data_IF_761160979925
#
_entry.id   IF_761160979925
#
_cell.length_a   1.000
_cell.length_b   1.000
_cell.length_c   1.000
_cell.angle_alpha   90.00
_cell.angle_beta   90.00
_cell.angle_gamma   90.00
#
_symmetry.space_group_name_H-M   'P 1'
#
loop_
_entity.id
_entity.type
_entity.pdbx_description
1 polymer ?
#
# COMPACT_ATOMS: atom_id res chain seq x y z
N UNK A 1 9.20 -50.11 64.11
CA UNK A 1 10.43 -50.36 63.93
C UNK A 1 11.15 -49.26 63.61
N UNK A 2 12.43 -49.05 63.44
CA UNK A 2 13.96 -47.53 63.70
C UNK A 2 13.71 -47.43 62.09
N UNK A 3 14.07 -46.63 61.73
CA UNK A 3 14.81 -45.62 61.43
C UNK A 3 15.30 -45.92 60.15
N UNK A 4 16.31 -45.00 58.88
CA UNK A 4 16.15 -44.21 58.96
C UNK A 4 16.09 -43.11 57.74
N UNK A 5 16.16 -41.51 57.48
CA UNK A 5 16.92 -40.85 56.22
C UNK A 5 17.58 -40.90 55.19
N UNK A 6 16.93 -40.12 54.35
CA UNK A 6 17.38 -39.94 52.89
C UNK A 6 17.37 -38.28 52.43
N UNK A 7 18.91 -38.04 52.99
CA UNK A 7 18.93 -36.49 52.64
C UNK A 7 19.19 -36.20 50.71
N UNK A 8 18.07 -34.98 50.47
CA UNK A 8 17.81 -35.09 48.99
C UNK A 8 18.53 -33.43 48.66
N UNK A 9 19.66 -33.10 48.16
CA UNK A 9 20.37 -32.07 48.08
C UNK A 9 19.60 -31.21 46.75
N UNK A 10 19.47 -29.81 47.41
CA UNK A 10 18.88 -28.94 46.46
C UNK A 10 20.25 -28.32 45.45
N UNK A 11 20.35 -28.53 44.22
CA UNK A 11 20.79 -28.30 43.32
C UNK A 11 20.14 -27.04 42.29
N UNK A 12 21.05 -25.85 42.90
CA UNK A 12 20.63 -24.83 42.39
C UNK A 12 21.15 -24.55 40.84
N UNK A 13 20.25 -24.93 39.59
CA UNK A 13 20.59 -24.21 38.39
C UNK A 13 20.95 -22.96 38.09
N UNK A 14 22.09 -22.41 38.00
CA UNK A 14 22.38 -21.34 37.53
C UNK A 14 21.75 -20.93 35.87
N UNK A 15 20.78 -19.86 36.05
CA UNK A 15 20.09 -19.97 34.62
C UNK A 15 20.89 -18.62 34.03
N UNK A 16 22.09 -18.82 33.07
CA UNK A 16 22.86 -17.76 32.57
C UNK A 16 21.55 -17.50 31.22
N UNK A 17 21.30 -16.01 31.26
CA UNK A 17 20.76 -15.46 30.38
C UNK A 17 21.74 -15.03 29.42
N UNK A 18 21.45 -15.47 28.18
CA UNK A 18 22.26 -15.41 26.88
C UNK A 18 21.76 -14.00 26.91
N UNK A 19 22.16 -12.79 26.60
CA UNK A 19 21.87 -10.96 26.15
C UNK A 19 22.82 -11.55 25.04
N UNK A 20 21.89 -12.20 23.90
CA UNK A 20 22.27 -11.77 22.46
C UNK A 20 22.20 -10.15 22.32
N UNK A 21 23.45 -9.61 21.73
CA UNK A 21 23.12 -8.19 21.61
C UNK A 21 21.75 -7.81 20.25
N UNK A 22 21.35 -7.33 20.30
CA UNK A 22 20.20 -6.71 19.38
C UNK A 22 21.53 -5.66 18.46
N UNK A 23 22.00 -6.14 17.50
CA UNK A 23 22.70 -5.08 16.39
C UNK A 23 22.01 -4.42 15.88
N UNK A 24 22.03 -3.03 16.58
CA UNK A 24 21.12 -2.20 16.11
C UNK A 24 21.83 -1.81 14.67
N UNK A 25 21.92 -2.12 13.65
CA UNK A 25 22.63 -1.48 12.15
C UNK A 25 22.53 0.35 12.46
N UNK A 26 23.32 0.99 12.66
CA UNK A 26 23.40 2.43 12.57
C UNK A 26 23.74 2.54 11.16
N UNK A 27 23.23 3.76 10.61
CA UNK A 27 23.10 4.33 9.37
C UNK A 27 24.54 4.86 9.52
N UNK A 28 25.75 4.55 8.70
CA UNK A 28 26.36 5.47 8.34
C UNK A 28 26.42 6.68 8.20
N UNK A 29 25.77 7.73 8.29
CA UNK A 29 26.43 9.12 7.59
C UNK A 29 28.03 9.20 7.17
N UNK A 30 27.68 9.10 5.97
CA UNK A 30 28.88 9.05 5.05
C UNK A 30 28.74 10.67 5.11
N UNK A 31 29.42 11.72 5.76
CA UNK A 31 29.53 13.17 5.46
C UNK A 31 30.45 13.57 4.57
N UNK A 32 30.57 12.75 3.17
CA UNK A 32 31.04 13.17 2.09
C UNK A 32 30.56 14.14 1.15
N UNK A 33 30.45 15.46 0.87
CA UNK A 33 29.70 15.78 -0.12
C UNK A 33 29.66 14.71 -1.95
N UNK A 34 28.20 15.05 -1.75
CA UNK A 34 28.48 13.83 -3.14
C UNK A 34 28.38 14.82 -4.16
N UNK A 35 29.44 14.06 -5.63
CA UNK A 35 29.14 15.13 -6.60
C UNK A 35 28.06 15.05 -7.29
N UNK A 36 27.77 16.32 -7.58
CA UNK A 36 26.82 16.68 -8.25
C UNK A 36 26.20 15.70 -9.70
N UNK A 37 24.98 15.31 -9.27
CA UNK A 37 24.18 13.94 -10.42
C UNK A 37 24.60 12.65 -9.60
N UNK A 38 25.04 12.11 -8.21
CA UNK A 38 24.99 11.13 -7.99
C UNK A 38 23.64 10.43 -7.23
N UNK A 39 23.18 9.48 -7.59
CA UNK A 39 21.96 8.88 -6.56
C UNK A 39 22.20 8.66 -5.76
N UNK A 40 21.74 9.42 -4.13
CA UNK A 40 21.60 9.53 -2.90
C UNK A 40 20.70 8.17 -2.12
N UNK A 41 21.45 7.91 -1.48
CA UNK A 41 20.15 6.98 -0.61
C UNK A 41 20.30 7.55 0.82
N UNK A 42 18.95 8.58 0.85
CA UNK A 42 19.13 9.41 2.08
C UNK A 42 18.25 8.92 2.96
N UNK A 43 18.76 8.47 4.05
CA UNK A 43 18.23 7.97 5.11
C UNK A 43 17.21 9.11 6.18
N UNK A 44 16.12 9.07 6.26
CA UNK A 44 15.54 10.22 7.11
C UNK A 44 15.63 10.17 8.76
N UNK A 45 17.21 10.75 9.33
CA UNK A 45 17.04 10.31 10.91
C UNK A 45 15.87 10.95 11.67
N UNK A 46 15.53 11.08 12.80
CA UNK A 46 14.90 11.39 13.58
C UNK A 46 14.64 13.27 14.11
N UNK A 47 15.67 13.78 13.18
CA UNK A 47 15.79 15.44 13.63
C UNK A 47 16.23 16.11 12.09
N UNK A 48 15.98 15.29 11.00
CA UNK A 48 15.98 15.99 9.81
C UNK A 48 14.20 15.77 9.57
N UNK A 49 13.66 16.43 9.24
CA UNK A 49 11.94 16.63 8.72
C UNK A 49 12.35 15.96 7.56
N UNK A 50 10.47 14.78 7.31
CA UNK A 50 10.63 14.45 6.24
C UNK A 50 10.17 15.45 4.87
N UNK A 51 9.48 16.38 5.35
CA UNK A 51 9.34 17.54 4.28
C UNK A 51 10.70 18.31 3.96
N UNK A 52 11.73 18.66 4.45
CA UNK A 52 13.17 18.97 4.06
C UNK A 52 13.82 17.71 3.40
N UNK A 53 13.46 16.59 3.85
CA UNK A 53 14.30 15.71 3.06
C UNK A 53 13.30 15.48 1.54
N UNK A 54 12.06 15.80 1.72
CA UNK A 54 11.74 16.04 0.36
C UNK A 54 11.62 17.31 -0.43
N UNK A 55 11.74 18.15 -0.07
CA UNK A 55 12.22 19.42 -0.11
C UNK A 55 13.75 19.52 -1.16
N UNK A 56 14.70 18.68 -0.61
CA UNK A 56 15.71 18.74 -0.95
C UNK A 56 15.98 17.47 -1.82
N UNK A 57 15.26 16.43 -2.41
CA UNK A 57 15.69 15.27 -3.12
C UNK A 57 15.36 15.70 -4.58
N UNK A 58 16.50 14.42 -5.10
CA UNK A 58 17.37 14.99 -7.15
C UNK A 58 16.55 13.68 -7.01
N UNK A 59 16.77 13.78 -8.35
CA UNK A 59 16.03 13.17 -9.51
C UNK A 59 17.12 11.79 -9.25
N UNK A 60 16.39 10.72 -9.07
CA UNK A 60 17.46 9.24 -9.14
C UNK A 60 17.97 8.73 -6.87
N UNK A 61 17.72 10.20 -6.31
CA UNK A 61 17.11 9.94 -4.85
C UNK A 61 16.19 8.76 -4.37
N UNK A 62 16.64 7.95 -3.17
CA UNK A 62 16.06 6.75 -2.38
C UNK A 62 15.94 8.22 -0.60
N UNK A 63 14.73 8.06 -0.49
CA UNK A 63 14.42 8.41 0.87
C UNK A 63 13.62 7.28 0.97
N UNK A 64 14.58 6.68 2.60
CA UNK A 64 14.49 5.43 3.43
C UNK A 64 13.93 5.82 4.75
N UNK A 65 12.68 5.63 5.04
CA UNK A 65 12.20 5.74 6.23
C UNK A 65 12.28 4.26 6.87
N UNK A 66 13.24 3.97 7.67
CA UNK A 66 13.37 3.19 8.89
C UNK A 66 12.39 3.09 9.89
N UNK A 67 11.25 3.90 10.70
CA UNK A 67 11.04 4.09 11.65
C UNK A 67 10.25 5.23 12.22
N UNK A 68 9.37 5.70 12.58
CA UNK A 68 8.67 6.87 12.66
C UNK A 68 7.40 7.30 12.28
N UNK A 69 7.18 8.41 13.22
CA UNK A 69 5.71 9.05 12.28
C UNK A 69 6.40 10.52 11.93
N UNK A 70 5.79 10.46 10.80
CA UNK A 70 6.04 12.61 10.23
C UNK A 70 4.43 12.83 10.12
N UNK A 71 4.22 13.93 10.11
CA UNK A 71 2.85 14.75 10.08
C UNK A 71 3.05 15.62 9.46
N UNK A 72 2.23 16.02 8.43
CA UNK A 72 2.47 17.28 7.46
C UNK A 72 0.54 18.01 7.86
N UNK A 73 0.60 19.29 7.71
CA UNK A 73 -0.05 20.26 7.55
C UNK A 73 -0.92 20.69 6.26
N UNK A 74 0.32 20.48 5.77
CA UNK A 74 -0.01 20.93 4.22
C UNK A 74 0.35 19.72 3.26
N UNK A 75 0.12 20.18 1.72
CA UNK A 75 0.30 19.19 0.87
C UNK A 75 2.01 19.11 1.03
N UNK A 76 2.46 18.34 0.78
CA UNK A 76 3.48 17.78 -0.61
C UNK A 76 3.82 17.51 -1.88
N UNK A 77 4.25 18.86 -1.96
CA UNK A 77 4.32 18.87 -4.00
C UNK A 77 6.19 17.91 -4.29
N UNK A 78 5.69 16.71 -5.26
CA UNK A 78 6.92 16.50 -5.84
C UNK A 78 6.62 16.68 -7.01
N UNK A 79 7.25 17.36 -8.07
CA UNK A 79 7.55 17.81 -8.74
C UNK A 79 8.11 16.84 -9.81
N UNK A 80 8.05 17.26 -11.45
CA UNK A 80 8.74 16.15 -12.37
C UNK A 80 10.35 16.18 -12.30
N UNK A 81 10.74 17.28 -12.06
CA UNK A 81 12.23 18.04 -11.65
C UNK A 81 13.36 16.91 -10.86
N UNK A 82 11.77 16.19 -9.91
CA UNK A 82 12.86 15.77 -8.31
C UNK A 82 12.59 14.02 -9.29
N UNK A 83 11.87 13.54 -10.15
CA UNK A 83 11.47 12.15 -10.52
C UNK A 83 12.42 12.28 -11.56
N UNK A 84 12.78 10.74 -11.44
CA UNK A 84 12.51 9.65 -10.50
C UNK A 84 13.32 9.50 -9.27
N UNK A 85 12.21 9.28 -8.18
CA UNK A 85 12.46 9.24 -6.81
C UNK A 85 11.41 8.06 -6.20
N UNK A 86 12.44 7.41 -5.17
CA UNK A 86 12.24 6.40 -4.08
C UNK A 86 11.93 7.14 -3.35
N UNK A 87 10.42 6.75 -2.61
CA UNK A 87 10.10 6.86 -1.14
C UNK A 87 9.86 5.96 -0.22
N UNK A 88 10.70 4.98 0.15
CA UNK A 88 9.98 4.18 1.31
C UNK A 88 10.39 3.80 2.67
N UNK A 89 9.47 2.92 3.07
CA UNK A 89 9.13 2.42 4.62
C UNK A 89 10.42 0.84 4.69
N UNK A 90 10.34 0.96 5.55
CA UNK A 90 11.12 -0.34 6.21
C UNK A 90 9.44 -1.29 6.74
N UNK A 91 8.81 -2.21 5.97
CA UNK A 91 7.30 -2.90 6.10
C UNK A 91 6.92 -2.49 7.62
N UNK A 92 6.26 -1.07 7.03
CA UNK A 92 5.17 -0.41 8.14
C UNK A 92 5.56 0.16 9.19
N UNK A 93 6.76 0.39 9.36
CA UNK A 93 7.42 1.05 10.57
C UNK A 93 7.63 2.87 10.45
N UNK A 94 7.49 2.65 9.16
CA UNK A 94 7.64 4.72 8.75
C UNK A 94 5.85 4.71 8.49
N UNK A 95 5.48 5.74 9.28
CA UNK A 95 4.28 6.56 9.00
C UNK A 95 3.76 8.07 8.87
N UNK A 96 3.28 8.04 7.65
CA UNK A 96 3.21 9.47 7.58
C UNK A 96 1.50 9.99 7.61
N UNK A 97 1.26 10.83 8.12
CA UNK A 97 -0.15 11.36 8.58
C UNK A 97 -0.20 12.83 7.89
N UNK A 98 -1.46 13.10 7.20
CA UNK A 98 -1.66 14.44 6.76
C UNK A 98 -3.08 14.92 7.48
N UNK A 99 -3.81 16.00 6.94
CA UNK A 99 -4.88 16.81 7.45
C UNK A 99 -5.84 16.13 6.12
N UNK A 100 -7.05 16.07 6.94
CA UNK A 100 -8.19 15.74 5.46
C UNK A 100 -8.60 16.31 4.89
N UNK A 101 -8.03 17.87 4.79
CA UNK A 101 -8.31 18.72 4.35
C UNK A 101 -7.62 19.34 2.93
N UNK A 102 -6.93 18.27 2.57
CA UNK A 102 -5.76 18.78 1.52
C UNK A 102 -5.29 17.69 0.89
N UNK A 103 -4.90 17.42 -0.01
CA UNK A 103 -3.93 16.56 -0.60
C UNK A 103 -2.82 16.23 0.18
N UNK A 104 -2.34 15.04 1.18
CA UNK A 104 -1.13 14.90 1.35
C UNK A 104 0.19 14.45 0.34
N UNK A 105 0.39 13.55 -0.47
CA UNK A 105 0.99 13.87 -1.55
C UNK A 105 0.77 14.19 -2.61
N UNK A 106 1.62 15.17 -3.66
CA UNK A 106 1.12 15.52 -4.81
C UNK A 106 2.19 15.20 -5.80
N UNK A 107 2.22 14.01 -6.59
CA UNK A 107 3.07 14.33 -7.91
C UNK A 107 2.63 14.55 -9.08
N UNK A 108 3.91 15.52 -9.63
CA UNK A 108 3.22 16.11 -10.61
C UNK A 108 4.20 15.98 -11.70
N UNK A 109 3.55 14.79 -12.27
CA UNK A 109 4.07 14.47 -14.12
C UNK A 109 5.28 13.45 -13.67
N UNK A 110 5.01 12.60 -12.41
CA UNK A 110 6.09 11.58 -12.24
C UNK A 110 7.06 10.88 -13.86
N UNK A 111 8.69 10.87 -13.63
CA UNK A 111 8.80 9.96 -14.67
C UNK A 111 8.76 8.58 -14.01
N UNK A 112 9.16 7.66 -15.23
CA UNK A 112 9.53 6.55 -14.64
C UNK A 112 10.86 5.87 -13.54
N UNK A 113 10.32 5.06 -13.05
CA UNK A 113 10.97 5.17 -11.88
C UNK A 113 11.09 5.54 -10.48
N UNK A 114 9.61 5.99 -10.23
CA UNK A 114 9.35 6.98 -9.00
C UNK A 114 8.73 6.04 -8.33
N UNK A 115 8.94 5.45 -7.09
CA UNK A 115 8.16 4.92 -6.28
C UNK A 115 7.85 4.83 -5.02
N UNK A 116 6.56 4.86 -4.55
CA UNK A 116 6.11 4.73 -3.01
C UNK A 116 6.26 3.50 -2.68
N UNK A 117 6.69 2.61 -1.37
CA UNK A 117 6.27 1.20 -1.12
C UNK A 117 6.67 1.35 0.38
N UNK A 118 6.10 0.55 1.09
CA UNK A 118 6.06 0.05 2.17
C UNK A 118 5.81 0.56 3.49
N UNK A 119 5.13 1.75 3.17
CA UNK A 119 4.83 2.95 4.48
C UNK A 119 3.02 2.51 4.49
N UNK A 120 2.96 3.16 5.88
CA UNK A 120 1.37 3.50 6.20
C UNK A 120 1.25 4.79 6.79
N UNK A 121 -0.05 5.14 5.58
CA UNK A 121 -0.63 6.68 5.59
C UNK A 121 -1.56 6.51 6.59
N UNK A 122 -2.17 8.12 7.26
CA UNK A 122 -3.29 8.56 7.61
C UNK A 122 -3.59 9.36 7.15
N UNK A 123 -4.66 9.50 6.87
CA UNK A 123 -5.58 10.89 6.46
C UNK A 123 -4.79 11.62 5.07
N UNK A 124 -5.17 12.51 4.80
CA UNK A 124 -5.43 13.65 3.60
C UNK A 124 -6.64 13.45 2.35
N UNK A 125 -6.77 13.75 1.44
CA UNK A 125 -8.07 13.88 0.68
C UNK A 125 -7.37 14.60 -0.12
N UNK A 126 -6.99 13.61 -1.49
CA UNK A 126 -6.55 11.97 -0.82
C UNK A 126 -5.43 11.94 -0.52
N UNK A 127 -5.03 10.87 -0.27
CA UNK A 127 -3.90 10.72 0.54
C UNK A 127 -2.85 10.71 -0.59
N UNK A 128 -2.61 10.01 -1.62
CA UNK A 128 -1.88 10.31 -2.83
C UNK A 128 -2.23 10.72 -3.81
N UNK A 129 -2.37 11.93 -4.81
CA UNK A 129 -2.60 12.26 -5.90
C UNK A 129 -1.53 12.51 -6.82
N UNK A 130 -1.43 11.75 -8.16
CA UNK A 130 -0.83 11.91 -9.15
C UNK A 130 -1.41 12.77 -10.13
N UNK A 131 -0.67 14.16 -10.79
CA UNK A 131 -1.19 14.55 -11.99
C UNK A 131 -0.56 14.47 -13.26
N UNK A 132 -1.01 14.67 -14.19
CA UNK A 132 -0.09 14.71 -15.38
C UNK A 132 0.00 13.29 -16.31
N UNK A 133 1.35 13.09 -16.24
CA UNK A 133 1.80 12.18 -17.71
C UNK A 133 2.99 11.53 -16.67
N UNK A 134 3.38 10.07 -17.48
CA UNK A 134 4.47 9.60 -16.75
C UNK A 134 4.48 8.10 -16.12
N UNK A 135 5.03 7.80 -15.31
CA UNK A 135 4.86 6.35 -14.85
C UNK A 135 4.89 6.66 -13.14
N UNK A 136 4.08 6.00 -12.30
CA UNK A 136 4.41 5.61 -10.74
C UNK A 136 4.28 4.78 -10.80
N UNK A 137 5.08 3.35 -9.58
CA UNK A 137 4.75 2.34 -8.74
C UNK A 137 4.33 2.78 -7.61
N UNK A 138 3.23 2.36 -6.36
CA UNK A 138 2.42 2.38 -5.55
C UNK A 138 2.31 0.93 -4.82
N UNK A 139 3.24 0.69 -3.80
CA UNK A 139 3.42 -0.97 -3.00
C UNK A 139 3.40 -1.25 -2.11
N UNK A 140 3.46 -2.28 -1.78
CA UNK A 140 3.07 -2.81 -0.44
C UNK A 140 2.86 -1.78 0.90
N UNK A 141 1.91 -0.58 0.58
CA UNK A 141 1.46 0.24 1.22
C UNK A 141 -0.27 0.02 1.86
N UNK A 142 0.10 0.78 3.28
CA UNK A 142 -0.99 0.45 3.83
C UNK A 142 -1.87 2.06 3.98
N UNK A 143 -3.10 2.15 3.85
CA UNK A 143 -3.70 3.35 3.60
C UNK A 143 -4.72 3.28 4.87
N UNK A 144 -4.79 4.11 5.72
CA UNK A 144 -6.25 4.06 7.39
C UNK A 144 -6.82 5.30 6.68
N UNK A 145 -8.45 5.17 6.32
CA UNK A 145 -9.29 6.41 5.78
C UNK A 145 -8.64 6.96 4.37
N UNK A 146 -7.50 6.48 3.66
CA UNK A 146 -6.83 7.44 2.60
C UNK A 146 -7.60 6.90 1.13
N UNK A 147 -7.31 7.47 0.22
CA UNK A 147 -7.28 7.71 -1.17
C UNK A 147 -6.08 7.68 -2.43
N UNK A 148 -6.25 6.73 -3.18
CA UNK A 148 -5.27 7.06 -4.02
C UNK A 148 -6.07 7.41 -5.11
N UNK A 149 -5.66 8.68 -5.78
CA UNK A 149 -6.63 9.49 -7.13
C UNK A 149 -5.05 9.81 -7.88
N UNK A 150 -5.94 8.98 -9.20
CA UNK A 150 -4.78 9.76 -10.28
C UNK A 150 -5.94 10.14 -11.46
N UNK A 151 -5.03 11.69 -11.56
CA UNK A 151 -5.78 12.47 -12.68
C UNK A 151 -4.63 12.85 -14.02
N UNK A 152 -4.89 11.98 -14.91
CA UNK A 152 -4.37 11.98 -16.19
C UNK A 152 -4.58 13.11 -17.10
N UNK A 153 -3.48 14.01 -17.39
CA UNK A 153 -3.71 15.13 -18.28
C UNK A 153 -4.33 14.45 -19.61
N UNK A 154 -4.71 15.51 -20.37
CA UNK A 154 -4.99 14.88 -22.14
C UNK A 154 -4.22 15.21 -23.47
N UNK A 155 -4.38 14.69 -24.19
CA UNK A 155 -3.74 14.07 -25.58
C UNK A 155 -2.53 13.38 -25.77
N UNK A 156 -2.07 13.68 -24.49
CA UNK A 156 -0.55 12.76 -24.41
C UNK A 156 -0.10 11.54 -24.34
N UNK A 157 0.87 11.07 -23.81
CA UNK A 157 1.07 9.61 -23.40
C UNK A 157 0.33 9.38 -21.85
N UNK A 158 -0.09 8.05 -22.01
CA UNK A 158 -0.83 8.17 -20.91
C UNK A 158 0.23 8.18 -19.57
N UNK A 159 -0.96 8.43 -18.27
CA UNK A 159 -0.40 8.15 -16.64
C UNK A 159 -0.15 6.42 -16.29
N UNK A 160 1.05 6.33 -16.87
CA UNK A 160 1.21 4.49 -15.85
C UNK A 160 0.87 4.99 -14.66
N UNK A 161 0.32 4.00 -13.90
CA UNK A 161 0.01 3.72 -12.81
C UNK A 161 0.20 1.99 -12.34
N UNK A 162 1.33 1.58 -11.30
CA UNK A 162 1.19 0.18 -10.97
C UNK A 162 0.71 0.24 -9.64
N UNK A 163 -0.49 0.11 -8.85
CA UNK A 163 -0.64 0.16 -7.57
C UNK A 163 -0.42 -1.66 -7.17
N UNK A 164 0.53 -2.45 -6.59
CA UNK A 164 0.45 -3.53 -6.40
C UNK A 164 0.57 -3.87 -4.70
N UNK A 165 0.01 -4.96 -4.22
CA UNK A 165 0.62 -5.33 -2.62
C UNK A 165 -0.59 -4.34 -1.45
N UNK A 166 -0.94 -3.60 -2.10
CA UNK A 166 -1.34 -2.38 -0.82
C UNK A 166 -2.68 -3.02 -0.80
N UNK A 167 -2.94 -2.28 1.22
CA UNK A 167 -3.84 -2.12 1.79
C UNK A 167 -4.71 -1.12 1.79
N UNK A 168 -5.96 -0.76 1.38
CA UNK A 168 -6.91 0.33 1.79
C UNK A 168 -7.92 0.18 2.76
N UNK A 169 -7.91 0.85 3.82
CA UNK A 169 -8.85 0.19 4.63
C UNK A 169 -9.64 1.76 5.36
N UNK A 170 -11.09 1.47 5.73
CA UNK A 170 -12.07 2.04 4.82
C UNK A 170 -11.82 3.70 4.45
N UNK A 171 -11.70 3.45 3.37
CA UNK A 171 -11.30 5.00 2.66
C UNK A 171 -12.35 6.09 2.35
N UNK A 172 -12.26 6.94 3.14
CA UNK A 172 -13.80 7.83 3.30
C UNK A 172 -14.39 8.17 1.67
N UNK A 173 -13.89 7.92 0.66
CA UNK A 173 -14.81 8.01 -0.56
C UNK A 173 -14.73 6.01 -1.62
N UNK A 174 -13.10 6.50 -2.09
CA UNK A 174 -12.62 5.41 -2.61
C UNK A 174 -11.40 4.86 -2.24
N UNK A 175 -11.38 4.12 -2.62
CA UNK A 175 -9.95 3.37 -2.99
C UNK A 175 -9.02 4.09 -3.70
N UNK A 176 -9.23 3.56 -4.86
CA UNK A 176 -8.73 3.79 -6.04
C UNK A 176 -9.66 4.61 -7.14
N UNK A 177 -9.66 5.88 -7.26
CA UNK A 177 -9.90 7.38 -7.45
C UNK A 177 -9.14 7.22 -9.37
N UNK A 178 -9.26 6.93 -10.31
CA UNK A 178 -8.98 6.79 -11.38
C UNK A 178 -9.38 7.26 -12.63
N UNK A 179 -8.78 8.20 -13.25
CA UNK A 179 -9.32 9.21 -14.23
C UNK A 179 -8.32 9.72 -15.18
N UNK A 180 -9.18 10.56 -16.35
CA UNK A 180 -8.27 11.03 -17.44
C UNK A 180 -7.42 10.04 -18.67
N UNK A 181 -6.41 10.42 -19.23
CA UNK A 181 -6.02 9.70 -19.97
C UNK A 181 -5.09 8.65 -19.14
N UNK A 182 -5.15 7.69 -18.12
CA UNK A 182 -4.54 6.48 -17.34
C UNK A 182 -4.33 5.27 -17.85
N UNK A 183 -3.67 4.89 -17.95
CA UNK A 183 -3.23 3.36 -17.42
C UNK A 183 -2.87 2.85 -17.00
N UNK A 184 -3.66 1.67 -15.75
CA UNK A 184 -3.49 1.99 -14.34
C UNK A 184 -3.49 0.25 -13.82
N UNK A 185 -2.98 -0.68 -13.48
CA UNK A 185 -2.60 -2.14 -13.08
C UNK A 185 -2.62 -2.02 -11.44
N UNK A 186 -4.17 -2.31 -11.17
CA UNK A 186 -4.21 -2.89 -9.81
C UNK A 186 -3.97 -4.27 -9.11
N UNK A 187 -3.08 -4.62 -8.75
CA UNK A 187 -3.11 -6.14 -8.35
C UNK A 187 -3.04 -6.24 -7.24
N UNK A 188 -3.23 -7.74 -6.13
CA UNK A 188 -2.72 -8.28 -5.32
C UNK A 188 -3.04 -7.44 -4.33
N UNK A 189 -4.34 -6.40 -3.77
CA UNK A 189 -4.31 -5.03 -2.98
C UNK A 189 -5.73 -5.57 -2.54
N UNK A 190 -6.04 -5.12 -1.36
CA UNK A 190 -7.42 -5.01 -0.45
C UNK A 190 -7.95 -4.10 -0.29
N UNK A 191 -9.31 -3.80 -0.65
CA UNK A 191 -9.73 -2.47 -0.30
C UNK A 191 -11.45 -3.16 0.63
N UNK A 192 -10.88 -2.75 1.88
CA UNK A 192 -11.57 -3.08 2.98
C UNK A 192 -12.57 -1.89 3.48
N UNK A 193 -14.36 -1.43 3.43
CA UNK A 193 -14.83 -0.96 3.57
C UNK A 193 -14.81 0.80 2.92
N UNK A 194 -15.02 0.54 1.75
CA UNK A 194 -15.11 2.30 0.97
C UNK A 194 -16.19 2.55 0.77
N UNK A 195 -16.27 4.14 1.38
CA UNK A 195 -17.13 5.07 1.17
C UNK A 195 -18.18 5.33 0.88
N UNK A 196 -17.88 4.87 -0.74
CA UNK A 196 -18.74 5.09 -2.21
C UNK A 196 -18.35 3.74 -2.84
N UNK A 197 -17.13 3.68 -3.55
CA UNK A 197 -16.55 2.84 -4.40
C UNK A 197 -15.72 2.19 -3.81
N UNK A 198 -14.99 0.97 -4.21
CA UNK A 198 -13.75 0.48 -4.12
C UNK A 198 -12.76 0.77 -4.89
N UNK A 199 -13.01 0.81 -6.36
CA UNK A 199 -12.17 1.71 -7.30
C UNK A 199 -13.30 1.64 -8.26
N UNK A 200 -13.21 3.53 -8.48
CA UNK A 200 -13.90 4.07 -9.58
C UNK A 200 -13.16 4.12 -10.80
N UNK A 201 -13.45 3.76 -11.80
CA UNK A 201 -12.81 3.97 -12.83
C UNK A 201 -13.17 5.28 -14.07
N UNK A 202 -13.11 6.36 -14.10
CA UNK A 202 -14.05 7.34 -14.42
C UNK A 202 -13.04 7.79 -16.15
N UNK A 203 -13.89 8.44 -17.24
CA UNK A 203 -13.07 9.49 -18.11
C UNK A 203 -12.59 8.07 -19.31
N UNK A 204 -10.91 8.41 -18.88
CA UNK A 204 -10.74 7.76 -20.04
C UNK A 204 -9.72 6.73 -19.74
N UNK A 205 -9.54 6.52 -18.31
CA UNK A 205 -8.83 5.17 -17.54
C UNK A 205 -9.21 4.26 -18.10
N UNK A 206 -8.21 3.12 -18.46
CA UNK A 206 -8.25 1.91 -18.79
C UNK A 206 -7.43 1.55 -17.23
N UNK A 207 -8.40 0.62 -16.49
CA UNK A 207 -7.45 -0.76 -15.62
C UNK A 207 -7.26 -1.67 -16.26
N UNK A 208 -6.02 -2.82 -15.40
CA UNK A 208 -5.94 -4.24 -15.67
C UNK A 208 -6.18 -4.22 -14.20
N UNK A 209 -7.17 -5.19 -13.69
CA UNK A 209 -7.27 -5.57 -11.78
C UNK A 209 -7.31 -6.76 -12.15
N UNK A 210 -5.88 -7.27 -10.81
CA UNK A 210 -6.02 -8.83 -10.97
C UNK A 210 -5.32 -9.12 -9.44
N UNK A 211 -6.38 -10.36 -9.09
CA UNK A 211 -5.97 -10.83 -7.57
C UNK A 211 -6.21 -9.74 -6.66
N UNK A 212 -7.28 -9.21 -6.60
CA UNK A 212 -7.73 -8.52 -5.58
C UNK A 212 -8.91 -8.55 -5.33
N UNK A 213 -8.57 -8.26 -3.59
CA UNK A 213 -10.08 -8.42 -2.75
C UNK A 213 -10.86 -6.77 -2.50
N UNK A 214 -12.35 -7.13 -3.09
CA UNK A 214 -12.79 -5.36 -3.05
C UNK A 214 -14.01 -5.45 -2.31
N UNK A 215 -14.01 -5.62 -0.89
CA UNK A 215 -14.99 -5.34 -0.24
C UNK A 215 -16.22 -4.59 0.77
N UNK A 216 -17.09 -4.44 1.07
CA UNK A 216 -18.03 -4.18 1.76
C UNK A 216 -18.19 -2.61 1.40
N UNK A 217 -17.61 -2.15 0.22
CA UNK A 217 -18.08 -0.85 -0.23
C UNK A 217 -19.71 -0.27 0.04
N UNK A 218 -19.52 0.82 0.29
CA UNK A 218 -20.84 0.80 0.47
C UNK A 218 -21.75 1.60 -1.06
N UNK A 219 -21.14 1.02 -2.10
CA UNK A 219 -22.24 1.14 -3.29
C UNK A 219 -21.42 -0.21 -4.26
N UNK A 220 -20.62 0.15 -4.65
CA UNK A 220 -19.64 -0.82 -5.51
C UNK A 220 -18.57 -1.22 -5.33
N UNK A 221 -18.01 -2.90 -5.32
CA UNK A 221 -16.44 -2.83 -5.72
C UNK A 221 -15.66 -1.80 -6.80
N UNK A 222 -16.68 -2.80 -7.69
CA UNK A 222 -15.58 -1.78 -9.23
C UNK A 222 -16.78 -0.95 -10.25
N UNK A 223 -16.20 0.42 -10.23
CA UNK A 223 -17.26 1.31 -10.72
C UNK A 223 -16.72 1.89 -12.21
N UNK A 224 -17.43 1.91 -13.74
CA UNK A 224 -16.78 2.60 -14.43
C UNK A 224 -17.84 3.53 -15.08
N UNK A 225 -17.09 4.49 -14.89
CA UNK A 225 -17.68 5.83 -15.63
C UNK A 225 -17.32 6.43 -15.94
N UNK A 226 -18.50 7.16 -17.48
CA UNK A 226 -17.92 8.71 -18.29
C UNK A 226 -16.72 7.81 -19.36
N UNK A 227 -16.78 6.85 -20.11
CA UNK A 227 -15.80 6.09 -20.71
C UNK A 227 -14.86 5.01 -20.16
N UNK A 228 -14.82 5.43 -18.88
CA UNK A 228 -13.77 4.38 -18.26
C UNK A 228 -14.01 3.28 -17.94
N UNK A 229 -12.60 1.73 -17.87
CA UNK A 229 -12.94 0.99 -18.66
C UNK A 229 -12.13 -0.35 -17.73
N UNK A 230 -12.62 -1.68 -17.32
CA UNK A 230 -12.31 -1.87 -16.63
C UNK A 230 -11.82 -3.23 -18.42
N UNK A 231 -10.13 -3.88 -18.39
CA UNK A 231 -9.82 -4.42 -19.53
C UNK A 231 -10.38 -5.54 -19.04
N UNK A 232 -10.89 -6.68 -20.36
CA UNK A 232 -11.37 -7.77 -20.42
C UNK A 232 -9.94 -8.71 -19.81
N UNK A 233 -8.74 -8.46 -20.16
CA UNK A 233 -7.85 -8.90 -19.43
C UNK A 233 -7.56 -9.46 -17.87
N UNK A 234 -8.27 -8.26 -17.34
CA UNK A 234 -8.46 -8.33 -15.93
C UNK A 234 -8.87 -9.83 -15.50
N UNK A 235 -8.71 -10.26 -14.29
CA UNK A 235 -8.93 -11.57 -13.77
C UNK A 235 -8.59 -12.21 -12.18
N UNK A 236 -9.66 -12.90 -11.68
CA UNK A 236 -9.10 -13.71 -10.52
C UNK A 236 -9.13 -12.55 -9.18
N UNK A 237 -9.92 -11.40 -9.68
CA UNK A 237 -10.83 -10.48 -8.18
C UNK A 237 -11.77 -10.97 -7.42
N UNK A 238 -11.68 -11.12 -6.10
CA UNK A 238 -12.52 -11.46 -4.76
C UNK A 238 -13.69 -9.95 -4.89
N UNK A 239 -14.66 -9.73 -5.09
CA UNK A 239 -15.01 -8.89 -5.12
C UNK A 239 -16.87 -9.37 -4.41
N UNK A 240 -16.86 -8.83 -2.76
CA UNK A 240 -17.56 -9.39 -2.05
C UNK A 240 -18.38 -8.52 -1.29
N UNK A 241 -19.64 -8.81 -0.96
CA UNK A 241 -20.27 -7.90 -0.11
C UNK A 241 -20.37 -6.53 -0.08
N UNK A 242 -20.18 -6.02 -1.55
CA UNK A 242 -20.45 -4.52 -1.74
C UNK A 242 -21.95 -4.17 -1.86
N UNK A 243 -22.55 -3.25 -1.41
CA UNK A 243 -24.05 -3.00 -0.76
C UNK A 243 -25.07 -2.86 -2.19
N UNK A 244 -24.26 -2.20 -3.29
CA UNK A 244 -25.19 -2.05 -4.77
C UNK A 244 -25.03 -3.37 -5.45
N UNK A 245 -23.67 -3.52 -5.96
CA UNK A 245 -23.19 -4.46 -6.76
C UNK A 245 -21.76 -4.94 -6.89
N UNK A 246 -21.54 -5.71 -7.18
CA UNK A 246 -19.58 -6.00 -6.72
C UNK A 246 -19.08 -5.29 -8.27
N UNK A 247 -19.81 -5.08 -9.22
CA UNK A 247 -19.47 -4.28 -10.71
C UNK A 247 -20.47 -3.46 -10.86
N UNK A 248 -20.42 -2.37 -11.16
CA UNK A 248 -21.03 -1.46 -12.23
C UNK A 248 -20.47 -1.06 -13.37
N UNK A 249 -21.44 -0.85 -14.62
CA UNK A 249 -21.22 -0.42 -15.81
C UNK A 249 -19.46 -0.66 -16.28
N UNK A 250 -19.17 -1.74 -15.69
CA UNK A 250 -17.58 -1.95 -16.35
C UNK A 250 -17.78 -3.06 -17.91
N UNK A 251 -18.61 -2.95 -18.34
CA UNK A 251 -18.73 -4.17 -19.26
C UNK A 251 -19.23 -5.65 -19.12
N UNK A 252 -17.89 -6.56 -19.61
CA UNK A 252 -18.18 -7.67 -19.44
C UNK A 252 -17.57 -7.85 -17.89
N UNK A 253 -17.38 -8.79 -16.87
CA UNK A 253 -16.82 -9.25 -16.00
C UNK A 253 -15.99 -10.25 -16.11
N UNK A 254 -15.24 -10.20 -15.95
CA UNK A 254 -14.07 -11.57 -16.49
C UNK A 254 -14.45 -12.84 -15.15
N UNK A 255 -14.45 -13.83 -15.83
CA UNK A 255 -15.26 -15.43 -15.73
C UNK A 255 -14.23 -15.66 -14.45
N UNK A 256 -13.04 -15.29 -14.83
CA UNK A 256 -12.42 -15.90 -12.58
C UNK A 256 -12.62 -14.82 -12.13
N UNK A 257 -13.28 -13.87 -11.72
CA UNK A 257 -13.96 -13.21 -10.93
C UNK A 257 -14.53 -13.65 -9.55
N UNK A 258 -14.82 -13.66 -8.69
CA UNK A 258 -15.42 -14.34 -7.88
C UNK A 258 -16.37 -13.66 -6.71
N UNK A 259 -16.96 -13.42 -6.29
CA UNK A 259 -17.36 -13.20 -4.65
C UNK A 259 -17.44 -13.76 -3.61
N UNK A 260 -16.83 -14.04 -2.95
CA UNK A 260 -16.81 -15.02 -1.91
C UNK A 260 -16.27 -14.43 -0.40
N UNK A 261 -16.58 -14.84 0.94
CA UNK A 261 -16.05 -14.62 1.71
C UNK A 261 -14.14 -14.25 1.79
N UNK A 262 -13.65 -13.48 1.88
CA UNK A 262 -12.50 -13.71 2.21
C UNK A 262 -11.64 -14.12 3.59
N UNK A 263 -12.40 -14.36 4.17
CA UNK A 263 -12.32 -15.21 5.62
C UNK A 263 -11.00 -14.18 6.32
N UNK A 264 -10.64 -12.85 6.37
CA UNK A 264 -9.32 -12.54 7.38
C UNK A 264 -9.30 -13.24 8.90
N UNK A 265 -8.30 -13.46 9.09
CA UNK A 265 -7.92 -13.73 10.65
C UNK A 265 -8.85 -13.10 11.67
N UNK A 266 -8.79 -11.77 11.36
CA UNK A 266 -9.06 -10.84 12.68
C UNK A 266 -9.29 -9.42 11.72
N UNK A 267 -10.28 -8.42 10.89
CA UNK A 267 -10.09 -7.36 10.26
C UNK A 267 -10.80 -6.92 11.33
N UNK A 268 -11.80 -6.87 12.18
CA UNK A 268 -12.15 -5.59 13.12
C UNK A 268 -11.00 -5.34 14.16
N UNK A 269 -9.74 -6.29 14.25
CA UNK A 269 -8.43 -5.63 14.90
C UNK A 269 -7.84 -5.42 13.99
N UNK A 270 -7.94 -5.28 12.66
CA UNK A 270 -6.53 -4.77 11.41
C UNK A 270 -6.23 -5.50 11.51
N UNK A 271 -6.28 -6.79 11.31
CA UNK A 271 -5.71 -7.96 10.81
C UNK A 271 -6.61 -8.62 9.42
N UNK A 272 -5.98 -8.61 8.71
CA UNK A 272 -6.20 -8.77 7.06
C UNK A 272 -5.44 -9.72 6.75
N UNK A 273 -4.54 -10.71 7.18
CA UNK A 273 -4.23 -11.89 6.27
C UNK A 273 -5.24 -12.63 6.82
N UNK A 274 -4.61 -13.88 5.74
CA UNK A 274 -6.37 -14.65 5.23
C UNK A 274 -6.15 -15.85 6.00
N UNK A 275 -7.35 -16.70 6.28
CA UNK A 275 -7.82 -17.54 7.09
C UNK A 275 -6.69 -18.70 6.27
N UNK A 276 -6.77 -20.20 6.58
CA UNK A 276 -5.73 -20.96 5.51
C UNK A 276 -6.91 -21.60 5.15
N UNK A 277 -8.06 -21.80 5.41
CA UNK A 277 -9.62 -22.04 4.66
C UNK A 277 -9.75 -20.63 3.86
N UNK A 278 -9.31 -20.03 3.81
CA UNK A 278 -9.72 -18.71 2.74
C UNK A 278 -10.04 -19.59 1.32
N UNK A 279 -10.85 -18.87 0.31
CA UNK A 279 -10.97 -19.17 -0.83
C UNK A 279 -10.07 -18.25 -1.82
N UNK A 280 -9.64 -16.81 -0.97
CA UNK A 280 -8.49 -16.44 -1.92
C UNK A 280 -7.04 -17.06 -1.22
N UNK A 281 -7.15 -18.10 -0.33
CA UNK A 281 -5.84 -18.65 -0.35
C UNK A 281 -5.28 -19.49 -1.17
N UNK A 282 -3.86 -19.03 -2.09
CA UNK A 282 -3.45 -19.99 -2.89
C UNK A 282 -3.88 -21.43 -3.47
N UNK A 283 -3.70 -21.68 -1.89
CA UNK A 283 -3.89 -23.23 -1.55
C UNK A 283 -5.33 -23.69 -1.85
N UNK A 284 -6.32 -23.01 -1.40
CA UNK A 284 -8.09 -22.91 -2.18
C UNK A 284 -7.80 -22.37 -3.50
N UNK A 285 -7.12 -21.91 -4.35
CA UNK A 285 -7.49 -21.08 -4.89
C UNK A 285 -6.21 -21.32 -6.31
N UNK A 286 -6.23 -22.71 -7.10
CA UNK A 286 -4.56 -22.86 -7.78
C UNK A 286 -4.69 -22.31 -9.32
N UNK A 287 -6.08 -22.00 -9.50
CA UNK A 287 -6.15 -21.16 -10.80
C UNK A 287 -5.51 -19.97 -10.82
N UNK A 288 -6.10 -18.81 -9.70
CA UNK A 288 -5.64 -17.80 -9.47
C UNK A 288 -4.37 -17.48 -8.14
N UNK A 289 -4.09 -18.43 -8.05
CA UNK A 289 -2.79 -18.37 -6.91
C UNK A 289 -3.57 -17.28 -5.63
N UNK A 290 -2.76 -16.59 -5.40
CA UNK A 290 -2.91 -15.52 -3.86
C UNK A 290 -3.92 -14.61 -4.24
N UNK A 291 -4.93 -14.37 -3.74
CA UNK A 291 -5.66 -13.22 -3.98
C UNK A 291 -6.36 -12.23 -2.77
N UNK A 292 -5.70 -10.75 -2.83
CA UNK A 292 -5.26 -9.42 -2.09
C UNK A 292 -4.40 -9.14 -1.80
N UNK A 293 -4.57 -8.35 -0.77
CA UNK A 293 -2.80 -7.74 -0.41
C UNK A 293 -2.07 -8.50 0.21
N UNK A 294 -2.24 -9.91 1.33
CA UNK A 294 -1.34 -10.32 2.22
C UNK A 294 -2.05 -11.62 1.93
N UNK A 295 -1.27 -12.82 2.63
CA UNK A 295 -1.32 -14.17 2.58
C UNK A 295 -1.52 -14.73 3.79
N UNK A 296 -1.81 -16.04 3.93
CA UNK A 296 -2.49 -16.83 4.52
C UNK A 296 -1.30 -16.59 6.27
N UNK A 297 -2.16 -16.17 7.32
CA UNK A 297 -1.55 -15.36 8.66
C UNK A 297 -2.36 -16.28 9.63
N UNK A 298 -3.78 -17.12 9.58
CA UNK A 298 -3.97 -17.86 10.82
C UNK A 298 -4.40 -19.40 10.25
N UNK A 299 -5.36 -19.89 11.13
CA UNK A 299 -5.87 -21.32 11.16
C UNK A 299 -7.28 -21.53 11.58
#
# INVERSE_FOLDING_TARGET
MQKPFGLATCVMGLLTVCLVPLIFQSCSSSSEPTPPGGSEVVCIPLDKTLAEALADAQAGDTLEIKSGSFSFTESVTIRSEQTPLVIRGSRNQGSISGSNSVPLFIFESPKPGTVVSDLTFSGGNPTIQINGSGAITISGCRFNGGIVNVLANGSGDPLEVEATGNLMVEPALFGYQLGGNSEVTVSNSTVYGAGDCGVLINGTAVVVANNNIVMFSRNFGFACRANGALRAISSCNDVFMNINADYSLCGDIPETDFSLDPMFCDAENGDFTLDVLSPCAPENNPDCGGVGAFGVGCL
#
